data_IF_153280559213
#
_entry.id   IF_153280559213
#
_cell.length_a   1.000
_cell.length_b   1.000
_cell.length_c   1.000
_cell.angle_alpha   90.00
_cell.angle_beta   90.00
_cell.angle_gamma   90.00
#
_symmetry.space_group_name_H-M   'P 1'
#
loop_
_entity.id
_entity.type
_entity.pdbx_description
1 polymer ?
#
# COMPACT_ATOMS: atom_id res chain seq x y z
N UNK A 1 -7.31 -30.84 13.27
CA UNK A 1 -6.41 -31.22 12.30
C UNK A 1 -7.18 -31.39 10.81
N UNK A 2 -7.85 -30.71 10.26
CA UNK A 2 -7.96 -30.43 9.12
C UNK A 2 -7.42 -29.22 8.24
N UNK A 3 -6.79 -29.91 7.73
CA UNK A 3 -5.81 -28.84 6.68
C UNK A 3 -6.45 -27.40 6.49
N UNK A 4 -5.72 -26.80 5.95
CA UNK A 4 -5.42 -25.02 4.90
C UNK A 4 -4.98 -25.89 4.16
N UNK A 5 -5.93 -26.60 2.77
CA UNK A 5 -5.01 -26.48 1.71
C UNK A 5 -3.98 -25.54 1.24
N UNK A 6 -2.91 -25.74 0.78
CA UNK A 6 -1.89 -24.54 0.25
C UNK A 6 -2.90 -23.13 -0.58
N UNK A 7 -2.46 -22.27 0.02
CA UNK A 7 -2.01 -21.16 -0.54
C UNK A 7 -2.77 -19.89 -0.89
N UNK A 8 -4.29 -20.39 -0.75
CA UNK A 8 -5.19 -18.83 -0.52
C UNK A 8 -5.77 -18.07 0.74
N UNK A 9 -5.44 -16.78 0.95
CA UNK A 9 -6.03 -16.16 2.10
C UNK A 9 -7.02 -15.77 1.94
N UNK A 10 -8.00 -15.43 3.11
CA UNK A 10 -9.46 -15.03 3.14
C UNK A 10 -9.28 -14.04 2.80
N UNK A 11 -10.50 -13.66 1.61
CA UNK A 11 -10.69 -12.30 1.26
C UNK A 11 -12.35 -12.29 1.99
N UNK A 12 -12.16 -10.35 2.45
CA UNK A 12 -13.74 -10.27 2.61
C UNK A 12 -14.75 -10.64 1.49
N UNK A 13 -16.26 -10.57 2.09
CA UNK A 13 -16.68 -9.92 0.96
C UNK A 13 -17.02 -9.18 -0.41
N UNK A 14 -15.98 -8.46 -0.11
CA UNK A 14 -15.64 -7.26 -0.84
C UNK A 14 -14.59 -7.83 -1.99
N UNK A 15 -14.12 -8.84 -1.97
CA UNK A 15 -12.66 -9.68 -2.60
C UNK A 15 -11.47 -9.26 -1.87
N UNK A 16 -11.39 -8.23 -0.90
CA UNK A 16 -10.14 -7.99 -0.20
C UNK A 16 -9.38 -8.52 0.79
N UNK A 17 -8.29 -8.89 0.53
CA UNK A 17 -7.37 -10.14 1.91
C UNK A 17 -7.24 -9.50 3.11
N UNK A 18 -7.86 -10.62 3.89
CA UNK A 18 -7.84 -10.25 5.27
C UNK A 18 -6.00 -10.08 5.86
N UNK A 19 -5.99 -9.51 6.74
CA UNK A 19 -4.68 -9.56 7.27
C UNK A 19 -4.44 -10.50 7.73
N UNK A 20 -3.20 -11.23 8.26
CA UNK A 20 -2.93 -12.42 8.71
C UNK A 20 -3.40 -12.52 10.54
N UNK A 21 -3.48 -11.23 11.06
CA UNK A 21 -3.48 -10.81 12.69
C UNK A 21 -4.47 -9.31 12.49
N UNK A 22 -4.35 -9.95 13.52
CA UNK A 22 -5.66 -8.44 14.42
C UNK A 22 -4.81 -7.24 14.30
N UNK A 23 -3.45 -7.28 14.28
CA UNK A 23 -2.27 -6.38 14.75
C UNK A 23 -2.32 -5.42 13.53
N UNK A 24 -2.84 -5.92 12.29
CA UNK A 24 -2.53 -5.05 11.25
C UNK A 24 -3.76 -3.85 10.99
N UNK A 25 -4.55 -3.92 11.89
CA UNK A 25 -5.82 -3.47 12.28
C UNK A 25 -5.68 -2.56 13.41
N UNK A 26 -4.16 -1.87 13.19
CA UNK A 26 -4.17 -0.90 14.40
C UNK A 26 -4.41 0.34 13.26
N UNK A 27 -5.44 1.20 14.50
CA UNK A 27 -6.29 2.48 14.19
C UNK A 27 -5.62 3.47 13.06
N UNK A 28 -4.31 3.37 13.09
CA UNK A 28 -3.58 4.47 11.86
C UNK A 28 -3.31 3.48 10.29
N UNK A 29 -3.94 1.79 9.72
CA UNK A 29 -3.92 1.84 9.28
C UNK A 29 -5.34 2.03 8.31
N UNK A 30 -6.27 2.25 9.24
CA UNK A 30 -7.55 2.69 9.23
C UNK A 30 -8.08 3.97 8.34
N UNK A 31 -7.39 4.49 9.41
CA UNK A 31 -6.96 6.16 8.91
C UNK A 31 -6.65 6.61 7.72
N UNK A 32 -5.17 5.94 7.27
CA UNK A 32 -5.22 5.85 5.64
C UNK A 32 -5.54 5.61 4.85
N UNK A 33 -6.63 4.62 4.67
CA UNK A 33 -7.56 4.21 4.02
C UNK A 33 -9.12 5.13 4.08
N UNK A 34 -9.17 5.79 5.82
CA UNK A 34 -10.48 6.77 5.40
C UNK A 34 -9.91 8.22 4.87
N UNK A 35 -8.57 8.60 4.82
CA UNK A 35 -8.67 9.42 4.41
C UNK A 35 -8.17 9.64 3.11
N UNK A 36 -7.53 8.66 2.54
CA UNK A 36 -6.87 8.31 1.04
C UNK A 36 -8.29 8.33 0.29
N UNK A 37 -9.16 7.52 0.99
CA UNK A 37 -9.86 6.89 0.09
C UNK A 37 -9.57 5.85 -0.58
N UNK A 38 -8.38 5.27 -0.16
CA UNK A 38 -7.48 4.12 -1.10
C UNK A 38 -8.02 2.69 -0.26
N UNK A 39 -7.75 1.37 -0.77
CA UNK A 39 -7.70 0.38 0.26
C UNK A 39 -6.21 -0.18 -0.12
N UNK A 40 -5.70 -1.00 0.93
CA UNK A 40 -4.46 -0.79 0.75
C UNK A 40 -4.34 -2.29 0.01
N UNK A 41 -5.12 -2.97 0.79
CA UNK A 41 -5.01 -4.80 -0.05
C UNK A 41 -5.18 -4.95 -1.47
N UNK A 42 -5.43 -3.76 -2.27
CA UNK A 42 -6.08 -3.71 -3.52
C UNK A 42 -4.81 -3.90 -4.63
N UNK A 43 -3.80 -3.50 -3.89
CA UNK A 43 -2.26 -3.51 -4.48
C UNK A 43 -1.58 -5.00 -4.94
N UNK A 44 -1.51 -4.85 -5.86
CA UNK A 44 -0.91 -6.32 -6.44
C UNK A 44 0.82 -5.99 -6.58
N UNK A 45 1.33 -5.01 -6.40
CA UNK A 45 2.96 -4.91 -6.56
C UNK A 45 3.28 -4.82 -7.61
N UNK A 46 2.66 -4.19 -8.84
CA UNK A 46 3.37 -4.30 -10.11
C UNK A 46 4.69 -4.14 -10.32
N UNK A 47 4.65 -2.47 -9.33
CA UNK A 47 6.34 -1.51 -9.60
C UNK A 47 5.98 -0.39 -10.56
N UNK A 48 4.70 -0.15 -11.22
CA UNK A 48 4.51 0.62 -11.95
C UNK A 48 4.87 2.29 -11.30
N UNK A 49 4.45 2.14 -10.56
CA UNK A 49 4.47 3.56 -9.63
C UNK A 49 5.33 4.45 -9.53
N UNK A 50 6.81 3.12 -9.47
CA UNK A 50 8.14 2.80 -8.58
C UNK A 50 8.76 3.65 -10.00
N UNK A 51 8.58 2.92 -11.00
CA UNK A 51 9.18 3.26 -12.73
C UNK A 51 8.84 4.48 -12.81
N UNK A 52 7.44 4.63 -12.77
CA UNK A 52 6.97 5.85 -12.89
C UNK A 52 7.64 7.41 -12.31
N UNK A 53 8.13 7.43 -11.16
CA UNK A 53 8.11 8.21 -10.21
C UNK A 53 9.43 9.16 -10.52
N UNK A 54 9.03 10.20 -10.64
CA UNK A 54 10.69 11.11 -11.17
C UNK A 54 11.31 11.59 -9.74
N UNK A 55 11.08 11.56 -8.81
CA UNK A 55 11.91 11.82 -7.47
C UNK A 55 12.24 10.09 -6.70
N UNK A 56 12.11 9.05 -7.98
CA UNK A 56 12.72 7.42 -7.19
C UNK A 56 13.95 8.05 -6.43
N UNK A 57 14.78 8.21 -7.45
CA UNK A 57 16.03 8.53 -6.80
C UNK A 57 16.11 9.53 -5.28
N UNK A 58 15.31 10.17 -5.35
CA UNK A 58 15.46 10.93 -4.08
C UNK A 58 14.78 10.74 -2.80
N UNK A 59 14.07 9.23 -2.85
CA UNK A 59 13.56 8.44 -2.03
C UNK A 59 14.22 7.63 -1.16
N UNK A 60 14.21 7.42 -0.12
CA UNK A 60 14.78 6.24 0.89
C UNK A 60 13.48 4.81 0.93
N UNK A 61 12.71 5.07 0.31
CA UNK A 61 12.08 3.47 0.01
C UNK A 61 10.93 4.21 -1.04
N UNK A 62 10.76 3.46 -2.13
CA UNK A 62 10.20 3.66 -3.31
C UNK A 62 8.36 3.64 -3.37
N UNK A 63 8.02 4.24 -3.95
CA UNK A 63 6.52 4.08 -3.85
C UNK A 63 5.18 2.58 -3.92
N UNK A 64 5.91 1.68 -4.61
CA UNK A 64 5.64 0.81 -3.73
C UNK A 64 5.94 -0.09 -3.05
N UNK A 65 7.20 0.22 -2.36
CA UNK A 65 7.55 -0.16 -1.16
C UNK A 65 6.68 0.12 0.23
N UNK A 66 6.38 1.64 -0.22
CA UNK A 66 5.52 2.11 1.11
C UNK A 66 4.34 1.72 0.92
N UNK A 67 3.84 0.99 -0.19
CA UNK A 67 2.34 0.32 0.01
C UNK A 67 2.57 -0.85 0.24
N UNK A 68 3.90 -1.68 -0.19
CA UNK A 68 4.22 -3.43 1.06
C UNK A 68 4.06 -2.94 2.41
N UNK A 69 4.46 -2.00 2.57
CA UNK A 69 4.66 -1.64 4.08
C UNK A 69 3.40 -1.65 5.36
N UNK A 70 2.12 -0.78 4.49
CA UNK A 70 0.98 -0.30 4.92
C UNK A 70 0.40 -2.07 4.59
N UNK A 71 0.78 -2.46 3.57
CA UNK A 71 0.27 -4.56 3.71
C UNK A 71 0.64 -4.87 4.80
N UNK A 72 1.77 -4.65 4.91
CA UNK A 72 2.85 -5.19 6.43
C UNK A 72 2.26 -5.11 7.69
N UNK A 73 1.25 -3.84 7.51
CA UNK A 73 0.84 -2.92 8.77
C UNK A 73 1.99 -2.11 9.32
N UNK A 74 3.34 -2.06 8.70
CA UNK A 74 4.70 -1.73 9.53
C UNK A 74 4.36 0.14 8.70
N UNK A 75 3.48 0.35 9.43
CA UNK A 75 2.79 2.19 9.52
C UNK A 75 4.35 3.14 9.72
N UNK A 76 4.72 2.49 11.05
CA UNK A 76 5.78 3.22 11.76
C UNK A 76 6.91 3.38 10.80
N UNK A 77 7.05 2.70 10.08
CA UNK A 77 8.49 2.48 9.39
C UNK A 77 8.48 4.37 7.95
N UNK A 78 6.93 3.46 7.88
CA UNK A 78 6.09 4.20 6.48
C UNK A 78 6.18 6.38 7.19
N UNK A 79 6.02 6.11 8.43
CA UNK A 79 6.29 7.79 9.14
C UNK A 79 7.26 8.09 8.80
N UNK A 80 8.07 7.31 9.60
CA UNK A 80 10.26 7.53 9.85
C UNK A 80 10.77 7.88 8.14
N UNK A 81 9.77 7.76 7.27
CA UNK A 81 10.44 7.52 5.88
C UNK A 81 10.77 9.07 5.67
N UNK A 82 11.44 9.33 4.86
CA UNK A 82 11.56 10.55 3.93
C UNK A 82 10.89 11.16 3.04
N UNK A 83 10.78 9.97 1.87
CA UNK A 83 10.15 8.88 0.72
C UNK A 83 8.59 10.26 0.91
N UNK A 84 7.56 10.02 1.89
CA UNK A 84 6.34 10.62 2.29
C UNK A 84 6.28 12.87 1.98
N UNK A 85 7.65 13.13 2.59
CA UNK A 85 8.20 14.21 2.17
C UNK A 85 8.51 14.19 0.56
N UNK A 86 9.19 13.42 0.57
CA UNK A 86 9.84 13.68 -1.51
C UNK A 86 8.71 13.48 -2.35
N UNK A 87 7.55 13.09 -2.29
CA UNK A 87 6.32 13.29 -3.08
C UNK A 87 6.16 14.51 -3.71
N UNK A 88 5.86 14.84 -4.80
CA UNK A 88 5.35 16.03 -5.07
C UNK A 88 3.96 15.62 -5.72
N UNK A 89 3.41 14.74 -5.29
CA UNK A 89 1.23 14.66 -6.14
C UNK A 89 1.42 15.04 -6.93
N UNK A 90 2.30 14.27 -8.41
CA UNK A 90 2.24 14.47 -9.29
C UNK A 90 1.52 13.55 -10.45
N UNK A 91 0.23 12.86 -9.58
CA UNK A 91 -0.50 11.81 -9.72
C UNK A 91 -0.04 10.75 -11.19
N UNK A 92 1.21 10.55 -11.38
CA UNK A 92 2.17 9.63 -12.55
C UNK A 92 1.30 8.11 -12.28
N UNK A 93 1.89 7.91 -10.82
CA UNK A 93 1.74 6.51 -10.19
C UNK A 93 -0.04 6.30 -10.12
N UNK A 94 -0.75 6.87 -9.87
CA UNK A 94 -2.36 7.04 -10.25
C UNK A 94 -2.78 6.61 -11.82
N UNK A 95 -2.67 7.79 -12.87
CA UNK A 95 -2.38 7.07 -14.04
C UNK A 95 -1.84 5.71 -14.52
N UNK A 96 -0.53 5.50 -14.18
CA UNK A 96 0.14 4.11 -14.93
C UNK A 96 -0.97 2.79 -13.87
N UNK A 97 -1.42 2.97 -12.88
CA UNK A 97 -1.47 2.07 -11.90
C UNK A 97 -2.66 1.15 -12.86
N UNK A 98 -2.19 -0.45 -13.00
CA UNK A 98 -3.42 -1.22 -13.61
C UNK A 98 -4.65 -1.75 -12.66
N UNK A 99 -4.37 -1.03 -11.60
CA UNK A 99 -5.61 -1.50 -10.05
C UNK A 99 -6.39 -0.47 -10.20
N UNK A 100 -6.06 1.00 -11.24
CA UNK A 100 -6.55 1.98 -10.58
C UNK A 100 -6.50 2.58 -9.19
N UNK A 101 -5.40 2.87 -8.86
CA UNK A 101 -5.17 3.13 -7.11
C UNK A 101 -4.35 4.25 -7.17
N UNK A 102 -4.73 5.55 -7.13
CA UNK A 102 -4.71 6.59 -6.75
C UNK A 102 -3.54 7.28 -5.41
N UNK A 103 -2.24 6.14 -5.82
CA UNK A 103 -1.50 5.99 -4.34
C UNK A 103 -0.92 7.65 -4.14
N UNK A 104 -0.77 8.78 -5.26
CA UNK A 104 -0.62 10.36 -4.47
C UNK A 104 -1.58 10.71 -3.29
N UNK A 105 -2.38 9.97 -3.18
CA UNK A 105 -3.27 9.80 -1.78
C UNK A 105 -2.99 9.76 -0.73
N UNK A 106 -2.22 8.66 -0.38
CA UNK A 106 -1.55 7.61 0.29
C UNK A 106 -0.19 8.20 0.82
N UNK A 107 0.41 8.95 -0.15
CA UNK A 107 1.74 9.58 0.82
C UNK A 107 2.08 11.31 1.10
#
# INVERSE_FOLDING_TARGET
MQGFPLGYRPVDEGGILKPANERIHGGLLAKVEEISGEKVFRCMQCGSCAAGCPMHDRMDISPNQVWKLLQMGEVEKVKESKSIWACFSCYTCGVRCPKGIDLARVM
#
